data_IF_745903718420
#
_entry.id   IF_745903718420
#
_cell.length_a   1.000
_cell.length_b   1.000
_cell.length_c   1.000
_cell.angle_alpha   90.00
_cell.angle_beta   90.00
_cell.angle_gamma   90.00
#
_symmetry.space_group_name_H-M   'P 1'
#
loop_
_entity.id
_entity.type
_entity.pdbx_description
1 polymer ?
#
# COMPACT_ATOMS: atom_id res chain seq x y z
N UNK A 1 2.98 -17.07 12.79
CA UNK A 1 3.00 -16.86 13.81
C UNK A 1 1.26 -17.50 13.59
N UNK A 2 0.56 -17.69 14.54
CA UNK A 2 -1.05 -17.77 14.69
C UNK A 2 -1.79 -16.57 14.39
N UNK A 3 -3.40 -16.38 14.25
CA UNK A 3 -3.99 -15.47 14.11
C UNK A 3 -4.22 -14.43 15.16
N UNK A 4 -3.97 -14.96 16.13
CA UNK A 4 -4.15 -14.17 17.13
C UNK A 4 -2.73 -13.09 17.67
N UNK A 5 -1.82 -13.40 17.22
CA UNK A 5 -0.63 -12.79 17.23
C UNK A 5 -0.84 -11.66 15.76
N UNK A 6 -1.34 -12.39 14.76
CA UNK A 6 -1.31 -11.71 13.12
C UNK A 6 -2.77 -10.45 13.50
N UNK A 7 -3.65 -10.58 14.48
CA UNK A 7 -4.58 -9.75 14.46
C UNK A 7 -3.92 -8.05 15.53
N UNK A 8 -3.22 -8.67 16.36
CA UNK A 8 -2.42 -8.10 17.45
C UNK A 8 -1.49 -6.93 16.70
N UNK A 9 -0.91 -7.47 15.88
CA UNK A 9 0.24 -6.59 14.51
C UNK A 9 -0.98 -6.01 13.74
N UNK A 10 -2.05 -6.13 13.58
CA UNK A 10 -3.09 -5.69 12.56
C UNK A 10 -3.35 -4.18 13.28
N UNK A 11 -3.62 -4.38 14.88
CA UNK A 11 -4.08 -3.34 15.81
C UNK A 11 -2.92 -1.94 15.90
N UNK A 12 -1.49 -3.16 15.72
CA UNK A 12 0.10 -2.01 15.70
C UNK A 12 0.33 -1.27 14.30
N UNK A 13 -0.75 -1.60 13.27
CA UNK A 13 -1.03 -0.86 11.94
C UNK A 13 0.18 -1.46 11.09
N UNK A 14 0.27 -2.85 11.48
CA UNK A 14 1.24 -3.33 10.51
C UNK A 14 0.18 -4.40 9.57
N UNK A 15 1.20 -4.79 8.51
CA UNK A 15 0.57 -5.67 7.47
C UNK A 15 0.96 -7.28 7.61
N UNK A 16 0.09 -8.16 7.32
CA UNK A 16 0.47 -9.26 7.41
C UNK A 16 -0.09 -10.54 6.54
N UNK A 17 -0.32 -11.72 6.14
CA UNK A 17 -0.66 -12.31 5.24
C UNK A 17 -0.61 -13.61 5.53
N UNK A 18 -1.25 -14.47 5.30
CA UNK A 18 -0.88 -16.05 5.27
C UNK A 18 -0.11 -16.64 4.06
N UNK A 19 0.63 -17.86 4.94
CA UNK A 19 2.13 -17.86 4.32
C UNK A 19 1.59 -18.77 3.04
N UNK A 20 0.28 -19.27 2.35
CA UNK A 20 0.25 -19.85 1.52
C UNK A 20 -0.72 -18.70 0.70
N UNK A 21 -0.75 -17.77 0.76
CA UNK A 21 -1.21 -16.98 -0.22
C UNK A 21 -0.09 -16.01 -1.01
N UNK A 22 -0.45 -15.96 -2.39
CA UNK A 22 0.19 -15.31 -3.19
C UNK A 22 1.26 -14.58 -2.69
N UNK A 23 2.48 -14.15 -3.05
CA UNK A 23 3.45 -12.90 -2.18
C UNK A 23 3.16 -11.69 -2.12
N UNK A 24 2.60 -10.83 -3.44
CA UNK A 24 1.90 -9.78 -3.06
C UNK A 24 0.65 -9.16 -2.60
N UNK A 25 0.05 -10.78 -1.70
CA UNK A 25 -1.14 -10.18 -1.20
C UNK A 25 -1.08 -9.95 0.27
N UNK A 26 -1.72 -9.05 0.92
CA UNK A 26 -1.83 -9.17 2.51
C UNK A 26 -3.00 -8.22 3.00
N UNK A 27 -2.83 -8.09 4.01
CA UNK A 27 -4.17 -7.38 5.11
C UNK A 27 -3.93 -6.32 5.56
N UNK A 28 -4.28 -5.39 5.80
CA UNK A 28 -4.37 -4.72 6.78
C UNK A 28 -5.52 -3.60 7.39
N UNK A 29 -5.36 -3.18 8.57
CA UNK A 29 -6.65 -1.78 9.54
C UNK A 29 -6.25 -0.64 8.39
N UNK A 30 -7.15 -0.07 8.05
CA UNK A 30 -7.71 1.00 7.01
C UNK A 30 -7.72 2.24 8.46
N UNK A 31 -8.23 3.40 7.86
CA UNK A 31 -8.00 4.59 8.86
C UNK A 31 -9.45 4.36 9.74
N UNK A 32 -10.75 3.53 9.24
CA UNK A 32 -11.70 3.52 9.73
C UNK A 32 -11.93 2.11 10.62
N UNK A 33 -10.50 1.68 10.67
CA UNK A 33 -10.29 0.32 11.40
C UNK A 33 -10.79 -0.93 10.98
N UNK A 34 -10.86 -0.72 9.74
CA UNK A 34 -11.59 -1.74 8.60
C UNK A 34 -10.30 -3.19 8.17
N UNK A 35 -10.57 -4.14 8.32
CA UNK A 35 -9.91 -5.29 7.76
C UNK A 35 -10.21 -4.76 6.31
N UNK A 36 -8.74 -4.70 5.61
CA UNK A 36 -8.88 -4.68 4.05
C UNK A 36 -7.47 -5.15 3.10
N UNK A 37 -7.29 -5.80 2.05
CA UNK A 37 -6.79 -6.44 1.59
C UNK A 37 -5.65 -4.93 0.65
N UNK A 38 -4.54 -5.59 0.23
CA UNK A 38 -3.95 -4.50 -0.63
C UNK A 38 -4.47 -3.80 -1.59
N UNK A 39 -5.77 -4.10 -2.88
CA UNK A 39 -6.64 -3.23 -3.22
C UNK A 39 -7.48 -2.43 -2.22
N UNK A 40 -7.07 -2.38 -0.97
CA UNK A 40 -8.11 -1.61 0.01
C UNK A 40 -9.74 -1.82 0.11
N UNK A 41 -9.76 -3.18 -0.41
CA UNK A 41 -11.24 -3.76 -0.52
C UNK A 41 -11.46 -4.60 1.11
N UNK A 42 -12.65 -4.41 1.70
CA UNK A 42 -12.86 -5.04 2.85
C UNK A 42 -12.89 -6.80 2.72
N UNK A 43 -12.18 -7.24 3.59
CA UNK A 43 -12.41 -8.58 3.71
C UNK A 43 -12.58 -9.23 4.63
N UNK A 44 -13.32 -10.14 4.31
CA UNK A 44 -14.59 -11.14 5.25
C UNK A 44 -13.87 -12.45 4.97
N UNK A 45 -13.46 -12.47 6.96
CA UNK A 45 -13.20 -14.05 7.13
C UNK A 45 -13.88 -14.95 7.57
N UNK A 46 -14.13 -16.08 7.33
CA UNK A 46 -14.42 -17.25 8.15
C UNK A 46 -13.44 -17.67 9.02
N UNK A 47 -13.51 -17.90 10.59
CA UNK A 47 -12.33 -18.15 11.25
C UNK A 47 -12.82 -19.46 12.28
N UNK A 48 -12.29 -20.30 11.38
CA UNK A 48 -12.09 -21.43 12.15
C UNK A 48 -11.06 -21.55 13.45
N UNK A 49 -11.33 -22.99 13.97
CA UNK A 49 -10.53 -23.27 15.58
C UNK A 49 -9.03 -23.43 14.40
N UNK A 50 -9.06 -24.02 13.36
CA UNK A 50 -7.70 -24.10 13.18
C UNK A 50 -6.76 -23.44 12.71
N UNK A 51 -7.19 -21.99 12.44
CA UNK A 51 -7.25 -20.77 12.28
C UNK A 51 -6.45 -20.23 12.96
N UNK A 52 -6.95 -20.41 14.14
CA UNK A 52 -6.69 -20.00 15.68
C UNK A 52 -5.09 -21.14 16.36
N UNK A 53 -5.26 -21.84 16.02
CA UNK A 53 -4.16 -23.00 16.31
C UNK A 53 -2.74 -23.10 15.48
N UNK A 54 -3.05 -22.54 14.10
CA UNK A 54 -1.88 -23.26 13.36
C UNK A 54 -1.45 -21.75 12.83
N UNK A 55 -0.23 -22.16 13.07
CA UNK A 55 0.91 -20.74 12.23
C UNK A 55 0.89 -20.56 11.10
N UNK A 56 -0.25 -20.09 10.41
CA UNK A 56 -0.27 -19.93 8.89
C UNK A 56 -0.22 -18.44 8.89
N UNK A 57 0.01 -17.42 9.07
CA UNK A 57 0.05 -16.52 9.34
C UNK A 57 1.56 -15.81 9.59
N UNK A 58 1.75 -14.61 8.50
CA UNK A 58 3.24 -14.43 8.80
C UNK A 58 3.28 -12.26 8.59
N UNK A 59 4.42 -11.82 9.29
CA UNK A 59 4.28 -10.49 8.95
C UNK A 59 4.53 -10.07 7.18
N UNK A 60 4.07 -8.79 6.89
CA UNK A 60 3.99 -8.86 5.22
C UNK A 60 5.35 -7.13 5.87
N UNK A 61 6.44 -7.87 5.29
CA UNK A 61 8.06 -7.07 5.44
C UNK A 61 8.59 -6.95 4.09
N UNK A 62 7.58 -6.27 2.73
CA UNK A 62 8.38 -5.87 1.45
C UNK A 62 8.61 -4.28 1.63
N UNK A 63 9.50 -3.68 0.82
CA UNK A 63 9.05 -2.40 0.63
C UNK A 63 8.33 -1.36 0.06
N UNK A 64 7.94 -0.46 0.53
CA UNK A 64 6.77 0.34 0.02
C UNK A 64 7.07 0.38 -1.66
N UNK A 65 8.59 0.73 -2.06
CA UNK A 65 8.11 0.71 -3.44
C UNK A 65 9.20 -0.42 -4.22
N UNK A 66 8.48 -1.13 -5.58
CA UNK A 66 9.95 -2.10 -5.80
C UNK A 66 10.66 -1.38 -6.90
N UNK A 67 11.44 -2.01 -7.55
CA UNK A 67 13.08 -1.82 -8.24
C UNK A 67 12.39 -1.04 -9.44
N UNK A 68 11.38 -0.99 -9.57
CA UNK A 68 11.03 0.24 -11.08
C UNK A 68 9.85 1.17 -10.53
N UNK A 69 9.47 1.09 -9.27
CA UNK A 69 7.91 1.90 -8.85
C UNK A 69 9.52 2.86 -8.79
N UNK A 70 10.14 2.77 -7.88
CA UNK A 70 10.98 3.87 -7.22
C UNK A 70 11.91 5.13 -8.39
N UNK A 71 12.56 4.29 -9.26
CA UNK A 71 13.14 5.14 -10.16
C UNK A 71 12.26 6.24 -10.84
N UNK A 72 10.97 5.49 -11.22
CA UNK A 72 10.37 5.84 -12.19
C UNK A 72 8.95 7.11 -11.14
N UNK A 73 9.11 6.94 -9.94
CA UNK A 73 8.54 7.95 -9.57
C UNK A 73 9.99 9.18 -8.95
N UNK A 74 11.07 8.62 -9.16
CA UNK A 74 12.07 9.64 -8.83
C UNK A 74 12.28 10.64 -9.93
N UNK A 75 12.10 9.73 -11.26
CA UNK A 75 12.29 10.86 -12.47
C UNK A 75 10.86 11.63 -12.57
N UNK A 76 9.88 11.52 -12.16
CA UNK A 76 8.81 11.96 -12.33
C UNK A 76 8.66 13.21 -11.18
N UNK A 77 8.83 13.21 -10.13
CA UNK A 77 9.11 13.90 -8.77
C UNK A 77 10.41 15.01 -8.90
N UNK A 78 11.53 14.59 -9.95
CA UNK A 78 12.30 15.43 -10.10
C UNK A 78 12.36 16.87 -10.03
N UNK A 79 11.72 17.53 -11.32
CA UNK A 79 11.21 19.03 -10.77
C UNK A 79 10.86 19.41 -9.54
N UNK A 80 10.63 18.95 -8.78
CA UNK A 80 9.57 19.19 -7.51
C UNK A 80 10.52 18.59 -6.16
N UNK A 81 11.35 18.48 -6.92
CA UNK A 81 12.26 17.08 -5.31
C UNK A 81 12.11 17.86 -4.25
N UNK A 82 12.31 18.98 -3.95
CA UNK A 82 12.27 19.64 -2.16
C UNK A 82 11.03 20.20 -2.38
N UNK A 83 10.00 20.24 -2.98
CA UNK A 83 8.88 21.18 -3.02
C UNK A 83 7.70 19.55 -2.49
N UNK A 84 7.47 18.36 -2.69
CA UNK A 84 6.60 17.29 -2.42
C UNK A 84 6.67 17.69 -1.39
N UNK A 85 5.06 17.54 -0.98
CA UNK A 85 4.16 17.56 0.28
C UNK A 85 4.27 15.74 0.91
N UNK A 86 3.17 15.38 -0.18
CA UNK A 86 3.56 13.89 0.05
C UNK A 86 3.14 13.20 -1.54
N UNK A 87 3.01 11.75 -0.87
CA UNK A 87 2.41 11.27 -2.42
C UNK A 87 1.32 10.21 -1.76
N UNK A 88 0.42 9.83 -2.45
CA UNK A 88 -0.82 9.08 -2.15
C UNK A 88 -1.54 8.06 -2.81
N UNK A 89 -1.56 7.05 -3.08
CA UNK A 89 -2.68 6.00 -3.80
C UNK A 89 -3.64 6.35 -3.55
N UNK A 90 -4.61 6.61 -4.40
CA UNK A 90 -5.88 7.06 -4.49
C UNK A 90 -6.79 5.98 -5.77
N UNK A 91 -8.06 5.17 -5.36
CA UNK A 91 -8.71 5.02 -6.16
C UNK A 91 -10.02 5.69 -6.25
N UNK A 92 -10.20 6.45 -8.02
CA UNK A 92 -10.90 7.06 -8.47
C UNK A 92 -11.54 6.59 -9.33
N UNK A 93 -12.87 7.40 -9.74
CA UNK A 93 -13.69 6.53 -10.58
C UNK A 93 -15.09 6.06 -10.14
N UNK A 94 -16.09 6.68 -11.10
CA UNK A 94 -17.37 5.82 -10.29
C UNK A 94 -18.09 4.37 -10.57
N UNK A 95 -18.00 4.02 -12.23
CA UNK A 95 -17.98 3.00 -13.20
C UNK A 95 -16.62 2.08 -13.07
N UNK A 96 -15.50 2.66 -12.91
CA UNK A 96 -14.26 1.84 -13.64
C UNK A 96 -13.49 2.41 -12.37
N UNK A 97 -13.09 1.64 -11.55
CA UNK A 97 -12.08 1.92 -10.36
C UNK A 97 -10.83 2.43 -10.93
N UNK A 98 -10.07 3.03 -10.66
CA UNK A 98 -8.93 3.17 -11.22
C UNK A 98 -7.50 3.29 -9.86
N UNK A 99 -6.69 2.51 -9.47
CA UNK A 99 -5.71 3.10 -8.92
C UNK A 99 -4.96 4.02 -9.82
N UNK A 100 -4.69 5.35 -8.78
CA UNK A 100 -4.03 6.62 -9.11
C UNK A 100 -2.77 6.58 -8.38
N UNK A 101 -1.58 7.41 -8.62
CA UNK A 101 -0.57 8.11 -7.70
C UNK A 101 -1.38 9.72 -7.92
N UNK A 102 -1.62 9.94 -6.82
CA UNK A 102 -1.77 11.66 -6.24
C UNK A 102 -0.39 12.19 -5.50
N UNK A 103 0.20 13.35 -6.24
CA UNK A 103 0.85 14.24 -5.43
C UNK A 103 0.94 15.30 -5.29
N UNK A 104 1.00 16.19 -4.06
CA UNK A 104 0.66 17.38 -3.63
C UNK A 104 1.63 17.67 -3.77
N UNK A 105 2.29 18.94 -4.13
CA UNK A 105 3.14 19.78 -4.19
C UNK A 105 3.07 20.83 -3.77
N UNK A 106 3.94 21.68 -2.38
CA UNK A 106 3.87 22.57 -1.24
C UNK A 106 3.39 24.26 -2.45
N UNK A 107 2.80 24.89 -1.45
CA UNK A 107 2.44 26.22 -2.18
C UNK A 107 1.73 25.78 -3.89
N UNK A 108 0.94 24.61 -4.01
CA UNK A 108 -0.37 24.39 -5.01
C UNK A 108 -1.23 24.34 -4.42
N UNK A 109 -2.01 24.65 -4.67
CA UNK A 109 -3.72 24.71 -4.85
C UNK A 109 -4.27 23.74 -5.31
N UNK A 110 -3.42 22.66 -5.99
CA UNK A 110 -3.89 21.12 -6.34
C UNK A 110 -3.22 20.11 -6.73
N UNK A 111 -3.62 19.22 -6.75
CA UNK A 111 -3.16 17.88 -6.51
C UNK A 111 -2.93 17.11 -8.21
N UNK A 112 -1.77 16.67 -8.74
CA UNK A 112 -1.83 16.25 -9.50
C UNK A 112 -1.63 14.78 -9.80
N UNK A 113 -2.16 14.42 -10.78
CA UNK A 113 -2.07 12.60 -10.80
C UNK A 113 -1.09 12.43 -12.02
N UNK A 114 -0.61 10.80 -11.37
CA UNK A 114 0.45 10.74 -12.20
C UNK A 114 -0.41 9.12 -13.35
N UNK A 115 -0.26 9.50 -14.29
CA UNK A 115 -0.78 7.97 -15.18
C UNK A 115 0.21 6.68 -15.03
N UNK A 116 -0.10 5.47 -14.81
CA UNK A 116 0.52 4.87 -14.33
C UNK A 116 1.19 3.67 -15.78
N UNK A 117 2.22 3.93 -15.82
CA UNK A 117 2.82 2.69 -16.69
C UNK A 117 2.83 1.20 -16.18
N UNK A 118 2.63 0.61 -17.27
CA UNK A 118 2.45 -0.57 -16.84
C UNK A 118 3.88 -1.52 -16.06
N UNK A 119 3.80 -1.51 -14.75
CA UNK A 119 4.81 -2.27 -14.30
C UNK A 119 4.67 -3.90 -14.38
N UNK A 120 6.23 -4.69 -14.73
CA UNK A 120 6.20 -6.34 -14.77
C UNK A 120 4.96 -6.72 -13.62
N UNK A 121 3.51 -7.05 -14.72
CA UNK A 121 3.30 -8.34 -14.39
C UNK A 121 2.13 -7.47 -13.32
N UNK A 122 1.64 -5.92 -13.73
CA UNK A 122 0.54 -5.42 -13.17
C UNK A 122 0.60 -5.06 -11.22
N UNK A 123 2.53 -4.84 -11.18
CA UNK A 123 2.68 -4.59 -9.72
C UNK A 123 2.70 -3.18 -9.83
N UNK A 124 1.49 -2.34 -8.99
CA UNK A 124 0.90 -1.18 -9.25
C UNK A 124 1.08 -0.33 -7.92
N UNK A 125 2.17 -0.45 -7.39
CA UNK A 125 2.71 0.23 -6.23
C UNK A 125 1.53 -0.52 -5.00
N UNK A 126 1.81 -2.15 -5.10
CA UNK A 126 1.23 -2.92 -3.77
C UNK A 126 1.54 -2.72 -2.78
N UNK A 127 2.77 -2.14 -2.51
CA UNK A 127 3.48 -1.70 -0.80
C UNK A 127 2.85 -0.54 -0.64
N UNK A 128 2.27 0.34 -1.25
CA UNK A 128 1.72 1.41 -0.74
C UNK A 128 0.28 1.54 -0.40
N UNK A 129 -0.24 1.84 1.01
CA UNK A 129 -1.80 1.70 1.20
C UNK A 129 -2.43 2.59 0.79
N UNK A 130 -4.04 2.44 0.12
CA UNK A 130 -4.64 3.01 -0.21
C UNK A 130 -4.92 4.35 0.94
N UNK A 131 -5.15 5.95 -0.19
CA UNK A 131 -5.57 6.84 1.06
C UNK A 131 -4.58 7.16 2.17
N UNK A 132 -3.40 6.59 1.97
CA UNK A 132 -2.11 6.86 3.37
C UNK A 132 -1.32 8.29 2.41
N UNK A 133 -0.58 9.43 3.17
CA UNK A 133 0.00 9.88 2.53
C UNK A 133 1.45 9.73 3.37
N UNK A 134 2.19 9.47 2.18
CA UNK A 134 3.71 9.16 2.19
C UNK A 134 4.12 10.55 2.34
N UNK A 135 5.45 10.90 2.71
CA UNK A 135 6.79 11.14 2.52
C UNK A 135 7.34 11.38 1.19
N UNK A 136 8.55 12.19 1.29
CA UNK A 136 9.58 11.70 0.40
C UNK A 136 10.59 10.65 0.98
N UNK A 137 10.58 10.93 2.41
CA UNK A 137 11.21 10.10 2.95
C UNK A 137 10.87 8.87 3.42
N UNK A 138 9.58 8.73 3.77
CA UNK A 138 9.05 7.40 4.33
C UNK A 138 9.27 6.58 2.95
N UNK A 139 9.13 6.72 1.39
CA UNK A 139 9.39 6.45 0.14
C UNK A 139 11.04 5.90 -0.16
N UNK A 140 11.66 6.07 0.64
CA UNK A 140 13.02 6.58 0.52
C UNK A 140 13.79 7.29 -0.95
N UNK A 141 13.13 7.77 -1.79
CA UNK A 141 13.06 8.86 -2.69
C UNK A 141 14.28 9.56 -2.82
N UNK A 142 15.61 9.56 -3.61
CA UNK A 142 16.57 10.12 -4.26
C UNK A 142 17.70 9.21 -2.65
N UNK A 143 17.82 8.38 -2.19
CA UNK A 143 18.66 8.28 -1.41
C UNK A 143 19.65 6.96 -2.80
#
# INVERSE_FOLDING_TARGET
>A
MNLVKALNLLNEGKKVRRKDWELSKYIYLNKDKNIVNDLGKEVLFIIDFDDIKNEHWEEYNEDILNEEEKPYLESILKPYKDRVDFVMKEVIGDYYERIVICVSVKNKSFKNYIAFPYFNKGTMYKGMEIDKKYTVNELELYE
#
